data_IF_699205898385
#
_entry.id   IF_699205898385
#
_cell.length_a   1.000
_cell.length_b   1.000
_cell.length_c   1.000
_cell.angle_alpha   90.00
_cell.angle_beta   90.00
_cell.angle_gamma   90.00
#
_symmetry.space_group_name_H-M   'P 1'
#
loop_
_entity.id
_entity.type
_entity.pdbx_description
1 polymer ?
#
# COMPACT_ATOMS: atom_id res chain seq x y z
N UNK A 1 -22.09 -13.62 59.96
CA UNK A 1 -22.01 -12.77 58.56
C UNK A 1 -21.04 -12.51 57.58
N UNK A 2 -20.78 -13.08 56.61
CA UNK A 2 -19.74 -13.52 55.57
C UNK A 2 -20.15 -12.09 54.55
N UNK A 3 -19.36 -11.44 54.36
CA UNK A 3 -19.66 -10.59 53.15
C UNK A 3 -19.08 -10.91 51.78
N UNK A 4 -19.59 -11.45 51.02
CA UNK A 4 -19.73 -11.42 49.52
C UNK A 4 -18.98 -10.38 48.66
N UNK A 5 -17.58 -10.79 48.36
CA UNK A 5 -16.80 -9.98 47.96
C UNK A 5 -17.62 -10.08 46.29
N UNK A 6 -17.96 -9.24 45.32
CA UNK A 6 -18.38 -9.84 44.18
C UNK A 6 -17.00 -8.99 43.18
N UNK A 7 -15.69 -9.37 42.57
CA UNK A 7 -15.02 -8.66 41.68
C UNK A 7 -15.41 -8.69 40.60
N UNK A 8 -16.13 -7.54 39.85
CA UNK A 8 -16.91 -7.55 38.78
C UNK A 8 -15.24 -7.18 38.18
N UNK A 9 -14.99 -8.39 37.11
CA UNK A 9 -13.56 -8.32 36.08
C UNK A 9 -14.62 -7.22 34.90
N UNK A 10 -14.10 -6.39 34.80
CA UNK A 10 -14.42 -5.40 33.44
C UNK A 10 -13.63 -6.37 32.10
N UNK A 11 -14.12 -6.78 31.85
CA UNK A 11 -13.32 -7.25 30.41
C UNK A 11 -13.32 -6.15 29.29
N UNK A 12 -12.20 -5.38 29.47
CA UNK A 12 -12.15 -4.33 28.28
C UNK A 12 -11.72 -4.97 26.84
N UNK A 13 -12.89 -4.89 26.35
CA UNK A 13 -12.75 -5.35 24.81
C UNK A 13 -11.82 -4.25 24.17
N UNK A 14 -10.60 -4.22 24.20
CA UNK A 14 -9.66 -3.93 23.24
C UNK A 14 -10.32 -4.06 21.73
N UNK A 15 -11.05 -2.99 20.85
CA UNK A 15 -11.35 -2.82 19.75
C UNK A 15 -10.28 -2.76 18.87
N UNK A 16 -9.39 -3.16 17.93
CA UNK A 16 -8.59 -2.68 16.90
C UNK A 16 -8.64 -0.97 16.97
N UNK A 17 -7.38 -0.89 17.27
CA UNK A 17 -7.38 0.63 16.97
C UNK A 17 -7.21 0.86 15.67
N UNK A 18 -8.55 1.03 14.62
CA UNK A 18 -8.56 1.10 13.11
C UNK A 18 -7.82 3.10 13.33
N UNK A 19 -6.35 3.19 12.41
CA UNK A 19 -6.04 3.99 12.20
C UNK A 19 -7.04 5.01 11.27
N UNK A 20 -6.60 6.57 12.29
CA UNK A 20 -7.30 7.38 11.03
C UNK A 20 -7.50 7.20 9.82
N UNK A 21 -8.04 7.50 8.70
CA UNK A 21 -7.80 7.57 7.75
C UNK A 21 -7.01 9.24 7.15
N UNK A 22 -6.38 9.30 6.19
CA UNK A 22 -5.12 10.23 6.20
C UNK A 22 -6.41 11.49 5.12
N UNK A 23 -6.63 12.78 6.12
CA UNK A 23 -6.86 13.71 5.65
C UNK A 23 -6.15 14.27 4.23
N UNK A 24 -7.16 14.48 3.47
CA UNK A 24 -6.75 15.53 1.78
C UNK A 24 -6.20 17.24 2.30
N UNK A 25 -5.07 17.18 2.61
CA UNK A 25 -4.36 18.57 2.42
C UNK A 25 -3.88 18.94 1.13
N UNK A 26 -3.21 18.18 0.48
CA UNK A 26 -2.45 18.34 -0.69
C UNK A 26 -3.46 17.66 -1.73
N UNK A 27 -3.87 17.72 -2.40
CA UNK A 27 -4.29 17.54 -3.62
C UNK A 27 -3.47 17.06 -4.56
N UNK A 28 -3.32 15.80 -5.31
CA UNK A 28 -2.83 15.07 -6.12
C UNK A 28 -3.50 15.29 -7.51
N UNK A 29 -2.54 15.94 -8.22
CA UNK A 29 -3.02 16.66 -9.78
C UNK A 29 -2.48 15.28 -10.67
N UNK A 30 -1.91 16.04 -11.83
CA UNK A 30 -1.62 14.75 -13.18
C UNK A 30 0.55 15.14 -13.38
N UNK A 31 1.10 14.36 -13.04
CA UNK A 31 2.55 14.75 -13.10
C UNK A 31 3.19 12.93 -14.08
N UNK A 32 4.15 13.22 -14.36
CA UNK A 32 5.53 12.21 -14.67
C UNK A 32 6.77 12.52 -14.14
N UNK A 33 7.29 11.63 -13.12
CA UNK A 33 8.44 11.81 -12.04
C UNK A 33 9.25 11.36 -13.05
N UNK A 34 10.85 11.30 -13.06
CA UNK A 34 11.82 10.36 -13.60
C UNK A 34 12.14 9.97 -11.89
N UNK A 35 12.48 8.40 -11.49
CA UNK A 35 12.82 8.03 -10.66
C UNK A 35 14.27 7.52 -10.46
N UNK A 36 15.19 8.18 -9.63
CA UNK A 36 16.47 6.43 -9.27
C UNK A 36 16.26 6.10 -7.67
N UNK A 37 16.57 4.76 -8.04
CA UNK A 37 17.08 4.35 -6.87
C UNK A 37 18.08 3.62 -6.67
N UNK A 38 18.69 4.01 -5.85
CA UNK A 38 20.23 4.29 -5.19
C UNK A 38 20.33 3.49 -4.05
N UNK A 39 21.21 3.15 -3.93
CA UNK A 39 21.95 2.81 -2.26
C UNK A 39 22.55 3.71 -1.23
N UNK A 40 22.78 3.80 -0.25
CA UNK A 40 23.03 5.28 0.55
C UNK A 40 24.44 5.22 -0.11
N UNK A 41 25.31 4.89 -0.68
CA UNK A 41 26.54 5.04 -1.04
C UNK A 41 26.42 5.63 -3.06
N UNK A 42 25.18 6.09 -3.23
CA UNK A 42 24.93 6.68 -4.28
C UNK A 42 25.27 5.39 -5.79
N UNK A 43 25.10 4.54 -5.17
CA UNK A 43 25.11 3.17 -6.56
C UNK A 43 24.26 2.90 -6.51
N UNK A 44 23.98 3.05 -8.06
CA UNK A 44 22.61 3.22 -8.81
C UNK A 44 21.89 1.73 -8.92
N UNK A 45 21.21 1.55 -8.21
CA UNK A 45 19.78 0.13 -8.48
C UNK A 45 18.85 -0.04 -9.73
N UNK A 46 18.10 0.81 -9.40
CA UNK A 46 17.35 0.79 -10.73
C UNK A 46 16.74 2.26 -11.40
N UNK A 47 16.36 2.69 -12.60
CA UNK A 47 15.55 3.48 -12.50
C UNK A 47 14.04 3.36 -13.46
N UNK A 48 13.37 4.36 -13.24
CA UNK A 48 12.33 3.75 -13.32
C UNK A 48 11.05 5.66 -13.61
N UNK A 49 9.93 5.29 -13.89
CA UNK A 49 9.21 6.80 -14.25
C UNK A 49 7.39 6.24 -12.91
N UNK A 50 7.45 6.97 -12.44
CA UNK A 50 5.80 7.87 -12.00
C UNK A 50 4.91 8.64 -12.70
N UNK A 51 3.99 8.03 -13.69
CA UNK A 51 3.00 8.59 -14.06
C UNK A 51 1.61 8.80 -13.22
N UNK A 52 1.39 9.90 -12.75
CA UNK A 52 0.21 10.20 -12.27
C UNK A 52 -0.82 10.68 -13.10
N UNK A 53 -1.87 10.38 -12.80
CA UNK A 53 -3.35 11.42 -13.51
C UNK A 53 -4.69 11.60 -12.65
N UNK A 54 -4.74 12.51 -12.21
CA UNK A 54 -5.80 13.24 -11.29
C UNK A 54 -7.06 13.91 -12.75
N UNK A 55 -8.39 13.50 -11.81
CA UNK A 55 -9.57 13.61 -12.58
C UNK A 55 -10.47 13.08 -11.75
N UNK A 56 -11.73 14.36 -11.57
CA UNK A 56 -13.07 14.34 -10.78
C UNK A 56 -12.66 13.56 -9.50
N UNK A 57 -11.70 13.87 -9.05
CA UNK A 57 -10.85 13.40 -7.52
C UNK A 57 -10.95 12.28 -7.32
N UNK A 58 -10.37 11.37 -8.50
CA UNK A 58 -9.77 10.01 -8.46
C UNK A 58 -8.43 10.22 -8.93
N UNK A 59 -7.19 9.73 -8.77
CA UNK A 59 -6.06 9.54 -9.02
C UNK A 59 -5.95 8.22 -9.51
N UNK A 60 -5.52 8.06 -10.53
CA UNK A 60 -4.57 6.61 -11.06
C UNK A 60 -3.39 7.06 -10.94
N UNK A 61 -2.25 6.42 -10.22
CA UNK A 61 -0.70 6.76 -10.00
C UNK A 61 0.19 4.77 -10.23
N UNK A 62 0.80 5.24 -11.15
CA UNK A 62 1.65 3.91 -11.81
C UNK A 62 3.43 3.92 -11.29
N UNK A 63 3.97 3.39 -10.90
CA UNK A 63 5.15 3.88 -10.40
C UNK A 63 6.07 1.96 -11.33
N UNK A 64 6.56 2.80 -12.38
CA UNK A 64 7.67 1.43 -12.82
C UNK A 64 9.05 2.18 -12.57
N UNK A 65 9.90 0.52 -11.74
CA UNK A 65 11.17 0.38 -11.85
C UNK A 65 11.75 -0.42 -12.82
N UNK A 66 12.92 -0.25 -13.19
CA UNK A 66 13.52 -1.14 -14.54
C UNK A 66 15.28 -1.22 -13.54
N UNK A 67 15.46 -2.58 -12.94
CA UNK A 67 16.66 -2.55 -12.24
C UNK A 67 17.89 -3.30 -13.77
N UNK A 68 18.74 -2.92 -12.94
CA UNK A 68 20.23 -3.58 -14.11
C UNK A 68 20.52 -4.76 -14.51
N UNK A 69 19.50 -5.74 -13.82
CA UNK A 69 19.40 -7.01 -13.95
C UNK A 69 18.25 -7.44 -14.70
N UNK A 70 17.53 -6.62 -15.41
CA UNK A 70 16.13 -6.61 -15.77
C UNK A 70 14.93 -7.13 -15.36
N UNK A 71 14.99 -7.40 -13.98
CA UNK A 71 13.94 -7.03 -13.25
C UNK A 71 12.97 -5.61 -13.23
N UNK A 72 11.95 -6.25 -13.48
CA UNK A 72 10.72 -5.20 -13.16
C UNK A 72 9.46 -5.14 -11.77
N UNK A 73 9.78 -3.60 -11.60
CA UNK A 73 8.69 -3.49 -10.65
C UNK A 73 7.86 -2.71 -11.01
N UNK A 74 6.30 -3.31 -10.98
CA UNK A 74 5.11 -2.07 -11.86
C UNK A 74 4.09 -2.38 -10.63
N UNK A 75 4.15 -1.34 -10.14
CA UNK A 75 2.72 -0.90 -9.28
C UNK A 75 1.87 0.21 -9.62
N UNK A 76 0.54 -0.35 -9.78
CA UNK A 76 -0.34 0.82 -10.05
C UNK A 76 -1.41 0.76 -8.82
N UNK A 77 -1.85 1.88 -8.35
CA UNK A 77 -2.99 2.20 -7.62
C UNK A 77 -4.23 3.24 -7.89
N UNK A 78 -5.38 3.30 -7.61
CA UNK A 78 -6.02 3.91 -8.03
C UNK A 78 -7.03 4.43 -6.69
N UNK A 79 -6.82 5.84 -6.01
CA UNK A 79 -7.44 6.22 -4.94
C UNK A 79 -8.40 7.61 -5.02
N UNK A 80 -9.21 7.61 -4.64
CA UNK A 80 -10.19 9.40 -4.44
C UNK A 80 -9.28 9.44 -3.42
N UNK A 81 -9.38 11.03 -3.66
CA UNK A 81 -9.05 12.56 -3.01
C UNK A 81 -9.98 13.36 -1.90
N UNK A 82 -11.11 13.03 -1.68
CA UNK A 82 -12.45 14.04 -1.56
C UNK A 82 -11.94 14.45 -0.35
N UNK A 83 -12.42 14.34 1.16
CA UNK A 83 -12.02 14.70 2.14
C UNK A 83 -10.86 14.21 3.22
N UNK A 84 -10.64 12.45 2.40
CA UNK A 84 -9.32 11.83 2.90
C UNK A 84 -9.14 10.82 1.74
N UNK A 85 -8.12 10.36 1.85
CA UNK A 85 -7.83 8.93 0.85
C UNK A 85 -7.97 7.99 1.14
N UNK A 86 -8.63 7.32 -0.11
CA UNK A 86 -9.11 5.94 0.11
C UNK A 86 -8.45 5.42 -1.60
N UNK A 87 -7.97 4.13 -0.72
CA UNK A 87 -6.95 2.97 -2.11
C UNK A 87 -8.57 2.63 -2.44
N UNK A 88 -8.75 2.14 -3.98
CA UNK A 88 -10.05 1.99 -4.80
C UNK A 88 -9.52 0.60 -5.20
N UNK A 89 -8.24 0.53 -6.00
CA UNK A 89 -7.61 -0.66 -6.31
C UNK A 89 -6.33 -0.82 -6.21
N UNK A 90 -5.21 -1.54 -6.35
CA UNK A 90 -3.92 -1.96 -6.37
C UNK A 90 -3.44 -2.97 -7.32
N UNK A 91 -2.82 -2.79 -7.92
CA UNK A 91 -2.15 -3.92 -8.73
C UNK A 91 -0.15 -3.88 -9.03
N UNK A 92 0.19 -4.86 -8.68
CA UNK A 92 1.71 -4.85 -8.61
C UNK A 92 1.78 -6.12 -9.27
N UNK A 93 3.10 -5.70 -10.15
CA UNK A 93 4.15 -7.07 -10.49
C UNK A 93 5.41 -6.66 -9.99
N UNK A 94 5.82 -8.09 -9.91
CA UNK A 94 7.41 -7.86 -9.80
C UNK A 94 7.99 -9.50 -9.87
N UNK A 95 9.09 -9.07 -11.26
CA UNK A 95 9.59 -10.03 -12.02
C UNK A 95 10.67 -9.97 -12.18
N UNK A 96 11.67 -11.02 -12.19
CA UNK A 96 13.00 -11.21 -12.01
C UNK A 96 14.05 -11.27 -10.99
N UNK A 97 15.41 -11.40 -11.06
CA UNK A 97 16.20 -12.39 -10.15
C UNK A 97 16.00 -11.41 -9.37
N UNK A 98 15.91 -10.06 -9.18
CA UNK A 98 16.35 -9.61 -7.53
C UNK A 98 15.12 -9.45 -6.84
N UNK A 99 14.25 -10.40 -7.15
CA UNK A 99 12.86 -10.79 -6.32
C UNK A 99 13.52 -12.42 -5.74
N UNK A 100 13.01 -12.26 -4.59
CA UNK A 100 12.30 -13.90 -4.21
C UNK A 100 12.21 -14.94 -4.91
N UNK A 101 10.94 -14.06 -6.08
CA UNK A 101 9.99 -14.88 -6.76
C UNK A 101 9.07 -13.71 -7.59
N UNK A 102 8.62 -14.23 -8.71
CA UNK A 102 7.91 -13.68 -9.35
C UNK A 102 6.69 -13.34 -8.69
N UNK A 103 5.72 -12.13 -8.58
CA UNK A 103 5.10 -12.16 -7.76
C UNK A 103 3.82 -10.88 -8.88
N UNK A 104 2.76 -11.57 -8.45
CA UNK A 104 1.27 -10.20 -9.09
C UNK A 104 0.49 -10.46 -7.87
N UNK A 105 0.23 -9.22 -7.44
CA UNK A 105 -1.20 -8.78 -6.37
C UNK A 105 -1.97 -7.96 -8.07
N UNK A 106 -3.47 -8.23 -7.20
CA UNK A 106 -4.67 -7.62 -7.37
C UNK A 106 -5.50 -7.49 -6.69
N UNK A 107 -6.33 -6.13 -6.09
CA UNK A 107 -6.95 -5.98 -4.65
C UNK A 107 -7.83 -4.97 -5.65
N UNK A 108 -9.76 -5.03 -5.10
CA UNK A 108 -10.37 -4.06 -5.63
C UNK A 108 -11.23 -3.77 -4.42
N UNK A 109 -10.89 -2.65 -3.93
CA UNK A 109 -11.84 -2.35 -3.14
C UNK A 109 -13.53 -2.60 -2.84
N UNK A 110 -14.08 -2.02 -4.39
CA UNK A 110 -15.53 -2.20 -4.47
C UNK A 110 -16.48 -3.79 -3.79
N UNK A 111 -15.61 -4.74 -4.62
CA UNK A 111 -15.62 -6.35 -4.18
C UNK A 111 -15.06 -7.18 -3.09
N UNK A 112 -14.22 -6.58 -2.34
CA UNK A 112 -13.16 -6.60 -1.42
C UNK A 112 -12.42 -8.17 -2.38
N UNK A 113 -12.34 -8.34 -3.34
CA UNK A 113 -11.68 -9.15 -4.48
C UNK A 113 -10.32 -8.66 -4.30
N UNK A 114 -9.37 -10.31 -3.64
CA UNK A 114 -8.02 -10.02 -3.76
C UNK A 114 -7.24 -11.18 -4.91
N UNK A 115 -6.50 -11.34 -5.41
CA UNK A 115 -5.46 -12.62 -5.64
C UNK A 115 -3.59 -12.20 -5.86
N UNK A 116 -3.32 -12.85 -5.15
CA UNK A 116 -1.80 -13.16 -5.66
C UNK A 116 -1.75 -14.23 -5.78
N UNK A 117 -0.42 -14.09 -6.91
CA UNK A 117 0.20 -15.03 -8.07
C UNK A 117 1.45 -15.13 -7.89
N UNK A 118 2.26 -15.79 -7.40
CA UNK A 118 3.58 -16.46 -7.38
C UNK A 118 3.88 -17.89 -7.92
N UNK A 119 5.43 -17.21 -8.75
CA UNK A 119 5.90 -18.39 -9.67
C UNK A 119 7.13 -17.89 -8.95
N UNK A 120 8.23 -19.49 -8.64
CA UNK A 120 9.27 -19.39 -8.04
C UNK A 120 9.97 -19.57 -8.78
N UNK A 121 11.16 -19.04 -8.94
CA UNK A 121 12.28 -18.85 -9.95
C UNK A 121 12.67 -20.19 -9.93
N UNK A 122 13.10 -21.09 -8.95
CA UNK A 122 14.25 -22.31 -9.01
C UNK A 122 13.50 -23.65 -10.02
N UNK A 123 12.15 -23.65 -9.75
CA UNK A 123 11.26 -24.79 -10.47
C UNK A 123 10.19 -24.45 -11.63
N UNK A 124 9.66 -23.14 -11.59
CA UNK A 124 8.71 -22.63 -11.89
C UNK A 124 7.31 -22.36 -11.39
N UNK A 125 7.38 -23.16 -10.34
CA UNK A 125 6.17 -23.68 -9.49
C UNK A 125 5.31 -22.06 -9.40
N UNK A 126 4.01 -22.56 -9.59
CA UNK A 126 2.91 -21.28 -9.80
C UNK A 126 2.24 -21.93 -8.10
N UNK A 127 2.19 -20.57 -7.88
CA UNK A 127 0.42 -20.43 -6.70
C UNK A 127 0.12 -19.25 -7.08
N UNK A 128 -1.14 -19.41 -6.51
CA UNK A 128 -2.49 -18.41 -6.55
C UNK A 128 -3.51 -18.91 -5.12
N UNK A 129 -3.25 -17.58 -5.22
CA UNK A 129 -3.90 -17.08 -3.40
C UNK A 129 -5.18 -16.05 -4.22
N UNK A 130 -6.20 -16.60 -3.44
CA UNK A 130 -7.70 -15.90 -3.56
C UNK A 130 -8.71 -15.69 -2.54
N UNK A 131 -8.86 -14.21 -2.75
CA UNK A 131 -10.19 -14.54 -1.50
C UNK A 131 -10.89 -13.07 -1.78
N UNK A 132 -11.73 -12.67 -0.77
CA UNK A 132 -12.34 -11.88 -0.07
C UNK A 132 -12.02 -10.80 1.17
N UNK A 133 -11.84 -9.81 1.37
CA UNK A 133 -11.44 -8.98 2.21
C UNK A 133 -12.22 -7.52 2.66
N UNK A 134 -12.58 -7.45 3.55
CA UNK A 134 -12.95 -6.12 3.89
C UNK A 134 -11.75 -4.88 4.08
N UNK A 135 -11.56 -4.03 3.22
CA UNK A 135 -10.57 -3.40 3.19
C UNK A 135 -10.54 -2.51 4.30
N UNK A 136 -9.49 -2.38 5.03
CA UNK A 136 -9.67 -1.20 6.03
C UNK A 136 -9.41 0.45 5.70
N UNK A 137 -9.92 1.46 6.10
CA UNK A 137 -9.62 3.09 5.42
C UNK A 137 -8.30 3.32 5.00
N UNK A 138 -7.64 2.84 5.98
CA UNK A 138 -6.06 3.00 6.39
C UNK A 138 -5.14 2.05 5.26
N UNK A 139 -5.88 0.93 4.31
CA UNK A 139 -4.71 0.63 3.49
C UNK A 139 -4.65 1.63 2.28
N UNK A 140 -3.31 1.70 2.58
CA UNK A 140 -2.52 2.59 1.51
C UNK A 140 -1.30 2.01 0.71
N UNK A 141 -1.31 0.58 0.23
CA UNK A 141 -0.65 0.09 -1.11
C UNK A 141 -0.37 1.19 -1.95
N UNK A 142 1.46 1.34 -2.48
CA UNK A 142 1.47 2.36 -3.77
C UNK A 142 1.21 3.98 -3.45
N UNK A 143 0.47 4.49 -2.07
CA UNK A 143 0.31 5.83 -1.81
C UNK A 143 1.25 6.09 -0.32
N UNK A 144 2.31 5.67 -0.72
CA UNK A 144 3.27 6.17 0.62
C UNK A 144 4.11 7.54 0.53
N UNK A 145 4.15 7.61 -0.65
CA UNK A 145 4.48 9.42 -1.17
C UNK A 145 3.43 10.24 -1.09
N UNK A 146 1.83 10.06 -1.41
CA UNK A 146 0.63 10.89 -0.81
C UNK A 146 0.71 11.00 0.06
N UNK A 147 0.87 9.64 1.01
CA UNK A 147 0.38 9.84 2.42
C UNK A 147 1.40 10.81 3.26
N UNK A 148 2.42 10.44 2.91
CA UNK A 148 3.69 11.28 3.91
C UNK A 148 3.58 12.90 3.29
N UNK A 149 3.25 13.44 2.20
CA UNK A 149 3.18 14.80 1.80
C UNK A 149 1.74 15.52 2.27
N UNK A 150 0.56 14.64 2.73
CA UNK A 150 -0.38 14.82 3.43
C UNK A 150 -0.18 14.78 5.34
N UNK A 151 1.00 14.22 5.25
CA UNK A 151 1.00 14.31 6.93
C UNK A 151 1.65 15.66 7.89
N UNK A 152 1.17 16.31 9.32
CA UNK A 152 1.74 17.92 9.06
C UNK A 152 2.71 17.87 9.45
N UNK A 153 3.54 19.07 9.47
CA UNK A 153 5.04 19.28 9.65
C UNK A 153 5.23 19.74 11.16
N UNK A 154 3.74 19.00 12.09
CA UNK A 154 4.28 19.05 13.11
C UNK A 154 5.10 18.08 13.91
N UNK A 155 6.26 18.13 14.59
CA UNK A 155 6.79 17.02 15.24
C UNK A 155 5.82 15.79 16.19
N UNK A 156 5.64 14.73 15.47
CA UNK A 156 5.48 13.64 16.21
C UNK A 156 4.04 13.29 16.26
N UNK A 157 3.69 13.88 14.36
CA UNK A 157 2.39 12.82 14.30
C UNK A 157 2.38 11.14 13.30
N UNK A 158 2.39 10.58 14.26
CA UNK A 158 2.58 9.05 13.71
C UNK A 158 1.16 8.89 12.88
N UNK A 159 1.38 7.80 11.77
CA UNK A 159 0.33 7.42 10.97
C UNK A 159 0.47 6.05 11.09
N UNK A 160 -0.82 5.29 11.09
CA UNK A 160 -0.85 3.88 11.15
C UNK A 160 -1.57 3.65 9.69
N UNK A 161 -0.63 2.83 9.31
CA UNK A 161 -0.88 2.32 7.85
C UNK A 161 -1.30 0.84 7.86
N UNK A 162 -1.73 -0.02 7.11
CA UNK A 162 -2.46 -1.36 6.55
C UNK A 162 -1.65 -1.19 5.27
N UNK A 163 -0.46 -2.09 5.27
CA UNK A 163 -0.15 -2.76 4.08
C UNK A 163 -0.14 -4.00 3.63
N UNK A 164 -0.27 -4.61 2.11
CA UNK A 164 -0.24 -5.93 1.56
C UNK A 164 0.57 -6.29 0.99
N UNK A 165 1.29 -7.80 1.86
CA UNK A 165 2.81 -7.53 1.34
C UNK A 165 3.25 -9.02 0.92
#
# INVERSE_FOLDING_TARGET
MAGLLVLMTALLWQRPLAAAPVPVRFAEGSLHGFLVLSTPKEVLIASGDLLQVGRDGEVQSRLVFHFKDGSVFDETVVFTQRNVFTMQSYHLVQRGPVFPEDTEISLERASGKYQVKTKAHKDGREKVLDGTIDLPLDAYNGMVLTVLKNLSSEAGETVHMVAFT
#
